data_IF_888090062843
#
_entry.id   IF_888090062843
#
_cell.length_a   1.000
_cell.length_b   1.000
_cell.length_c   1.000
_cell.angle_alpha   90.00
_cell.angle_beta   90.00
_cell.angle_gamma   90.00
#
_symmetry.space_group_name_H-M   'P 1'
#
loop_
_entity.id
_entity.type
_entity.pdbx_description
1 polymer ?
#
# COMPACT_ATOMS: atom_id res chain seq x y z
N UNK A 1 5.07 -9.28 -13.89
CA UNK A 1 5.32 -7.84 -13.65
C UNK A 1 5.47 -7.33 -11.38
N UNK A 2 3.92 -7.54 -11.65
CA UNK A 2 3.89 -6.64 -10.03
C UNK A 2 4.56 -8.03 -9.11
N UNK A 3 5.28 -8.96 -9.37
CA UNK A 3 6.20 -9.76 -8.31
C UNK A 3 7.10 -8.89 -8.52
N UNK A 4 7.84 -8.52 -9.28
CA UNK A 4 9.21 -8.15 -9.06
C UNK A 4 8.85 -6.51 -8.90
N UNK A 5 8.17 -5.86 -9.22
CA UNK A 5 7.97 -4.60 -8.55
C UNK A 5 7.81 -4.79 -6.94
N UNK A 6 7.31 -5.19 -6.77
CA UNK A 6 6.72 -5.21 -4.93
C UNK A 6 7.60 -6.11 -4.23
N UNK A 7 8.70 -6.97 -4.60
CA UNK A 7 9.89 -6.98 -4.27
C UNK A 7 10.98 -6.10 -4.56
N UNK A 8 11.21 -5.34 -5.61
CA UNK A 8 11.58 -4.34 -5.05
C UNK A 8 11.58 -3.00 -4.44
N UNK A 9 10.24 -2.53 -4.24
CA UNK A 9 9.62 -2.20 -3.02
C UNK A 9 9.60 -2.29 -1.94
N UNK A 10 9.90 -3.66 -1.51
CA UNK A 10 9.56 -3.90 -0.22
C UNK A 10 10.53 -4.47 0.65
N UNK A 11 12.00 -4.75 -0.49
CA UNK A 11 13.22 -4.94 -0.40
C UNK A 11 13.20 -6.85 0.03
N UNK A 12 12.53 -7.26 0.65
CA UNK A 12 11.91 -8.77 0.57
C UNK A 12 10.67 -9.58 0.37
N UNK A 13 11.14 -10.63 -0.13
CA UNK A 13 9.53 -11.48 -0.33
C UNK A 13 8.90 -11.78 0.97
N UNK A 14 7.31 -11.25 0.63
CA UNK A 14 6.71 -11.55 1.91
C UNK A 14 5.32 -12.80 1.42
N UNK A 15 4.82 -13.17 2.91
CA UNK A 15 3.82 -14.64 2.08
C UNK A 15 3.02 -13.79 1.51
N UNK A 16 1.91 -12.80 2.04
CA UNK A 16 1.14 -12.31 1.66
C UNK A 16 1.18 -11.09 0.40
N UNK A 17 2.61 -11.66 -0.79
CA UNK A 17 2.96 -11.32 -1.44
C UNK A 17 2.02 -11.33 -2.46
N UNK A 18 1.52 -12.59 -3.16
CA UNK A 18 1.07 -13.25 -4.22
C UNK A 18 -0.70 -12.78 -3.44
N UNK A 19 -1.04 -12.63 -2.61
CA UNK A 19 -2.39 -12.02 -2.02
C UNK A 19 -2.39 -10.54 -2.31
N UNK A 20 -1.83 -10.16 -2.01
CA UNK A 20 -1.55 -8.53 -2.26
C UNK A 20 -1.53 -8.45 -4.14
N UNK A 21 -1.11 -9.31 -4.95
CA UNK A 21 -0.91 -8.69 -6.24
C UNK A 21 -2.53 -9.42 -6.78
N UNK A 22 -2.73 -10.15 -5.73
CA UNK A 22 -4.48 -11.00 -6.47
C UNK A 22 -5.48 -9.61 -6.22
N UNK A 23 -5.39 -9.51 -5.07
CA UNK A 23 -5.68 -7.97 -4.48
C UNK A 23 -5.95 -6.94 -6.08
N UNK A 24 -4.94 -6.21 -5.94
CA UNK A 24 -4.38 -5.36 -6.80
C UNK A 24 -5.03 -5.66 -8.31
N UNK A 25 -4.65 -6.81 -8.43
CA UNK A 25 -5.13 -7.44 -9.86
C UNK A 25 -6.56 -7.23 -10.36
N UNK A 26 -7.33 -7.78 -9.38
CA UNK A 26 -8.79 -7.63 -8.82
C UNK A 26 -9.18 -6.22 -8.63
N UNK A 27 -8.72 -5.29 -8.26
CA UNK A 27 -8.88 -3.89 -7.97
C UNK A 27 -9.15 -3.21 -9.61
N UNK A 28 -8.01 -3.40 -10.19
CA UNK A 28 -7.58 -2.84 -11.61
C UNK A 28 -8.84 -3.24 -12.44
N UNK A 29 -8.87 -4.45 -12.06
CA UNK A 29 -10.25 -5.13 -13.08
C UNK A 29 -11.61 -4.29 -13.07
N UNK A 30 -12.01 -3.90 -11.48
CA UNK A 30 -13.11 -3.26 -11.35
C UNK A 30 -12.75 -1.78 -11.80
N UNK A 31 -11.78 -1.42 -11.95
CA UNK A 31 -11.62 -0.17 -11.89
C UNK A 31 -11.61 0.25 -13.43
N UNK A 32 -11.01 -0.92 -14.65
CA UNK A 32 -10.93 -1.06 -16.11
C UNK A 32 -12.74 -1.37 -16.54
N UNK A 33 -12.99 -2.15 -15.42
CA UNK A 33 -14.45 -2.82 -16.03
C UNK A 33 -15.23 -1.57 -15.66
N UNK A 34 -15.62 -0.37 -16.67
CA UNK A 34 -16.74 0.75 -16.52
C UNK A 34 -16.99 0.94 -15.56
N UNK A 35 -16.64 2.35 -14.85
CA UNK A 35 -17.19 3.17 -13.95
C UNK A 35 -18.57 3.65 -14.34
N UNK A 36 -20.17 3.20 -14.35
CA UNK A 36 -20.84 3.64 -15.13
C UNK A 36 -21.44 5.11 -14.33
N UNK A 37 -20.82 5.43 -13.30
CA UNK A 37 -20.75 6.61 -12.16
C UNK A 37 -20.15 7.30 -12.87
N UNK A 38 -19.02 7.11 -13.97
CA UNK A 38 -18.09 8.14 -14.44
C UNK A 38 -18.61 8.68 -15.95
N UNK A 39 -19.39 7.98 -16.37
CA UNK A 39 -19.97 7.97 -17.28
C UNK A 39 -21.29 8.40 -17.17
N UNK A 40 -22.23 8.40 -16.18
CA UNK A 40 -24.09 8.91 -16.19
C UNK A 40 -23.50 9.21 -14.09
N UNK A 41 -23.37 9.88 -13.89
CA UNK A 41 -23.39 10.43 -12.17
C UNK A 41 -25.04 10.08 -11.73
N UNK A 42 -25.76 9.91 -12.36
CA UNK A 42 -27.35 10.09 -12.16
C UNK A 42 -27.43 8.12 -11.55
N UNK A 43 -26.58 7.42 -12.26
CA UNK A 43 -26.35 6.14 -11.95
C UNK A 43 -25.70 5.10 -10.70
N UNK A 44 -25.43 6.44 -9.70
CA UNK A 44 -24.73 5.72 -8.78
C UNK A 44 -25.55 5.09 -7.55
N UNK A 45 -26.80 4.59 -8.20
CA UNK A 45 -27.89 3.42 -7.55
C UNK A 45 -27.11 2.10 -8.48
N UNK A 46 -26.99 1.94 -9.25
CA UNK A 46 -26.16 0.90 -10.26
C UNK A 46 -25.13 0.53 -9.50
N UNK A 47 -24.30 1.18 -8.92
CA UNK A 47 -23.25 0.52 -7.99
C UNK A 47 -23.81 0.09 -6.85
N UNK A 48 -24.58 0.13 -6.27
CA UNK A 48 -25.59 -0.36 -4.88
C UNK A 48 -25.91 -1.48 -5.50
N UNK A 49 -26.72 -1.34 -6.66
CA UNK A 49 -27.38 -2.73 -7.41
C UNK A 49 -25.85 -4.07 -7.55
N UNK A 50 -25.11 -3.34 -8.18
CA UNK A 50 -24.27 -4.64 -8.74
C UNK A 50 -23.24 -5.41 -7.65
N UNK A 51 -23.81 -4.28 -6.43
CA UNK A 51 -22.69 -4.90 -5.07
C UNK A 51 -21.40 -4.59 -5.61
N UNK A 52 -20.41 -3.87 -6.41
CA UNK A 52 -19.82 -3.64 -6.70
C UNK A 52 -18.73 -2.70 -5.92
N UNK A 53 -19.17 -1.61 -5.05
CA UNK A 53 -18.85 -1.16 -3.91
C UNK A 53 -18.37 -1.62 -2.59
N UNK A 54 -19.35 -2.29 -2.27
CA UNK A 54 -18.76 -3.83 -0.41
C UNK A 54 -17.58 -4.47 -0.97
N UNK A 55 -17.87 -4.65 -2.59
CA UNK A 55 -16.47 -5.85 -3.12
C UNK A 55 -15.02 -4.71 -2.73
N UNK A 56 -15.24 -3.43 -3.93
CA UNK A 56 -13.97 -2.61 -3.70
C UNK A 56 -13.61 -2.42 -2.62
N UNK A 57 -14.68 -2.05 -1.44
CA UNK A 57 -14.17 -1.79 -0.25
C UNK A 57 -13.76 -2.99 0.91
N UNK A 58 -14.28 -3.84 0.65
CA UNK A 58 -13.44 -5.63 0.93
C UNK A 58 -11.63 -5.50 0.37
N UNK A 59 -11.76 -5.66 -0.78
CA UNK A 59 -10.46 -5.16 -1.65
C UNK A 59 -9.28 -4.38 -0.90
N UNK A 60 -10.31 -3.19 -0.73
CA UNK A 60 -9.48 -1.77 -0.05
C UNK A 60 -9.10 -2.12 0.97
N UNK A 61 -9.76 -2.64 2.30
CA UNK A 61 -9.41 -3.23 3.40
C UNK A 61 -8.11 -3.91 3.45
N UNK A 62 -8.38 -5.05 2.22
CA UNK A 62 -7.24 -6.10 2.26
C UNK A 62 -5.85 -5.55 1.36
N UNK A 63 -5.85 -4.62 1.21
CA UNK A 63 -4.83 -4.02 0.66
C UNK A 63 -3.90 -3.07 1.66
N UNK A 64 -5.04 -2.77 2.17
CA UNK A 64 -4.48 -1.63 3.37
C UNK A 64 -3.92 -2.35 4.76
N UNK A 65 -4.64 -3.47 4.90
CA UNK A 65 -4.02 -4.65 6.04
C UNK A 65 -2.39 -5.16 5.72
N UNK A 66 -2.17 -5.47 4.46
CA UNK A 66 -1.06 -6.16 4.01
C UNK A 66 0.23 -4.74 4.14
N UNK A 67 -0.32 -3.81 3.55
CA UNK A 67 0.37 -2.80 3.77
C UNK A 67 1.16 -2.16 5.13
N UNK A 68 0.05 -2.25 5.86
CA UNK A 68 0.16 -2.38 7.23
C UNK A 68 1.28 -3.28 7.94
N UNK A 69 1.20 -4.71 7.65
CA UNK A 69 1.70 -5.62 7.96
C UNK A 69 3.22 -5.38 7.72
N UNK A 70 3.40 -4.94 6.38
CA UNK A 70 4.79 -4.91 5.53
C UNK A 70 5.22 -3.84 6.28
N UNK A 71 4.85 -2.20 6.53
CA UNK A 71 5.40 -1.09 7.31
C UNK A 71 5.54 -0.97 8.27
N UNK A 72 5.02 -2.11 9.38
CA UNK A 72 5.53 -2.45 10.75
C UNK A 72 6.20 -3.56 10.83
N UNK A 73 6.72 -4.31 10.02
CA UNK A 73 7.94 -5.01 9.66
C UNK A 73 9.17 -4.56 9.73
N UNK A 74 9.15 -3.18 8.20
CA UNK A 74 10.01 -2.69 8.44
C UNK A 74 10.38 -1.49 9.91
N UNK A 75 9.52 -1.06 10.01
CA UNK A 75 9.82 -0.25 11.32
C UNK A 75 10.20 -1.09 12.75
N UNK A 76 9.82 -2.34 13.00
CA UNK A 76 10.53 -3.29 13.82
C UNK A 76 11.61 -4.10 13.76
N UNK A 77 11.92 -3.98 12.20
CA UNK A 77 13.46 -3.88 11.71
C UNK A 77 14.53 -2.95 12.14
N UNK A 78 13.85 -1.62 12.08
CA UNK A 78 14.60 -0.54 12.43
C UNK A 78 14.95 -0.31 13.74
N UNK A 79 13.88 -0.63 14.39
CA UNK A 79 14.22 -0.40 15.79
C UNK A 79 15.64 -1.29 16.66
N UNK A 80 15.32 -2.75 16.05
CA UNK A 80 16.03 -3.56 16.65
C UNK A 80 17.92 -3.49 15.28
N UNK A 81 17.58 -2.97 14.11
CA UNK A 81 19.34 -2.57 13.60
C UNK A 81 19.41 -0.91 14.25
N UNK A 82 18.83 -0.40 14.88
CA UNK A 82 19.06 0.94 15.88
C UNK A 82 20.60 0.61 16.27
N UNK A 83 20.37 -0.31 16.81
CA UNK A 83 22.04 -0.38 18.48
C UNK A 83 23.03 -1.50 17.55
N UNK A 84 22.64 -1.93 16.28
CA UNK A 84 23.79 -2.32 15.45
C UNK A 84 24.21 -1.53 14.44
N UNK A 85 25.71 -1.44 14.18
CA UNK A 85 25.70 -0.84 12.82
C UNK A 85 25.73 -1.89 11.34
N UNK A 86 24.88 -2.13 10.95
CA UNK A 86 24.30 -3.38 9.99
C UNK A 86 23.64 -2.30 8.83
N UNK A 87 24.83 -1.71 8.07
CA UNK A 87 24.42 -1.11 7.11
C UNK A 87 23.63 -2.17 5.70
N UNK A 88 22.71 -2.52 6.34
CA UNK A 88 20.96 -3.10 5.41
C UNK A 88 20.87 -2.34 3.90
N UNK A 89 20.63 -2.82 2.93
CA UNK A 89 20.39 -2.54 1.94
C UNK A 89 19.17 -2.25 1.91
N UNK A 90 19.21 -0.36 2.21
CA UNK A 90 18.00 0.13 2.13
C UNK A 90 16.70 0.16 1.01
N UNK A 91 15.82 0.00 1.63
CA UNK A 91 14.75 -0.33 0.05
C UNK A 91 13.59 1.33 0.36
N UNK A 92 12.52 1.13 -0.60
CA UNK A 92 11.71 2.41 -0.49
C UNK A 92 10.79 2.88 0.42
N UNK A 93 10.79 1.55 1.67
CA UNK A 93 9.60 1.86 2.87
C UNK A 93 10.90 2.72 3.79
N UNK A 94 11.85 2.03 4.07
CA UNK A 94 13.33 2.24 4.67
C UNK A 94 13.24 3.80 4.44
N UNK A 95 13.37 4.55 3.42
CA UNK A 95 13.87 5.94 2.70
C UNK A 95 12.46 6.55 3.13
N UNK A 96 11.02 5.69 3.03
CA UNK A 96 9.88 6.76 3.41
C UNK A 96 9.57 7.20 4.52
N UNK A 97 10.03 6.20 5.77
CA UNK A 97 9.65 5.81 7.18
C UNK A 97 10.91 7.02 7.45
N UNK A 98 12.09 7.31 6.93
CA UNK A 98 12.80 8.30 7.06
C UNK A 98 12.20 9.81 7.69
N UNK A 99 11.15 9.97 6.85
CA UNK A 99 10.35 11.67 6.66
C UNK A 99 8.71 11.06 7.49
N UNK A 100 8.38 9.77 8.41
CA UNK A 100 7.28 10.04 8.70
C UNK A 100 7.14 10.70 10.06
N UNK A 101 6.11 11.20 10.22
CA UNK A 101 5.74 12.69 11.32
C UNK A 101 5.96 11.96 12.42
N UNK A 102 6.97 11.95 13.01
CA UNK A 102 7.50 11.72 14.59
C UNK A 102 8.96 10.98 14.58
N UNK A 103 9.61 10.85 13.26
CA UNK A 103 11.12 10.58 13.42
C UNK A 103 12.15 11.55 13.11
N UNK A 104 11.47 12.58 12.76
CA UNK A 104 12.93 14.04 12.48
C UNK A 104 11.77 15.01 12.33
N UNK A 105 12.14 16.08 13.62
CA UNK A 105 11.77 17.51 13.66
C UNK A 105 12.35 18.36 13.04
N UNK A 106 12.71 18.24 11.90
CA UNK A 106 13.79 19.09 11.48
C UNK A 106 13.72 18.93 9.65
N UNK A 107 12.68 18.05 9.26
CA UNK A 107 12.34 18.01 7.81
C UNK A 107 11.32 19.17 7.11
N UNK A 108 11.44 19.56 6.21
CA UNK A 108 10.29 20.46 5.14
C UNK A 108 9.25 19.68 4.79
N UNK A 109 9.53 18.45 4.48
CA UNK A 109 8.40 17.13 4.35
C UNK A 109 8.44 16.56 5.68
N UNK A 110 6.76 16.13 5.96
CA UNK A 110 6.34 14.99 6.78
C UNK A 110 5.56 14.21 6.49
N UNK A 111 5.58 12.84 6.58
CA UNK A 111 4.33 11.81 5.43
C UNK A 111 3.78 10.96 6.61
N UNK A 112 2.24 11.34 6.30
CA UNK A 112 1.86 9.99 7.52
C UNK A 112 1.79 8.74 6.86
N UNK A 113 1.59 7.23 7.87
CA UNK A 113 1.70 6.46 7.28
C UNK A 113 0.17 6.51 5.89
N UNK A 114 -0.77 6.90 6.12
CA UNK A 114 -1.62 7.06 4.87
C UNK A 114 -0.87 7.73 3.30
N UNK A 115 0.08 8.83 3.46
CA UNK A 115 0.75 8.84 2.09
C UNK A 115 1.91 7.80 2.04
N UNK A 116 2.35 6.91 3.10
CA UNK A 116 2.85 5.91 2.54
C UNK A 116 2.42 5.04 1.80
N UNK A 117 1.81 4.18 2.56
CA UNK A 117 0.83 3.34 1.72
C UNK A 117 0.06 3.69 0.27
N UNK A 118 0.00 4.87 0.17
CA UNK A 118 -0.93 5.61 -1.07
C UNK A 118 0.31 5.50 -1.96
N UNK A 119 1.90 5.93 -1.97
CA UNK A 119 2.98 5.59 -2.78
C UNK A 119 3.25 4.42 -3.26
N UNK A 120 2.90 3.29 -2.29
CA UNK A 120 3.11 1.52 -2.64
C UNK A 120 1.84 1.01 -3.08
N UNK A 121 1.08 1.72 -2.91
CA UNK A 121 0.41 1.48 -3.80
C UNK A 121 -0.09 1.68 -5.52
N UNK A 122 0.91 2.93 -5.60
CA UNK A 122 0.99 3.09 -7.38
C UNK A 122 1.91 2.44 -8.01
#
# INVERSE_FOLDING_TARGET
>A
MFSFTSRAAFGKKYNEQDEFVAAVREILQLAGGFYIGDLYPSAKWLQNLTGMRPKLEKLHQKVDKILDMIINDHKETKLRTKDELVEGKEDLIDVLLKYEDGNNNDQELSLTTRNIKAVLFV
#
